data_IF_783889311879
#
_entry.id   IF_783889311879
#
_cell.length_a   1.000
_cell.length_b   1.000
_cell.length_c   1.000
_cell.angle_alpha   90.00
_cell.angle_beta   90.00
_cell.angle_gamma   90.00
#
_symmetry.space_group_name_H-M   'P 1'
#
loop_
_entity.id
_entity.type
_entity.pdbx_description
1 polymer ?
#
# COMPACT_ATOMS: atom_id res chain seq x y z
N UNK A 1 -3.32 -23.31 5.14
CA UNK A 1 -3.71 -22.95 3.51
C UNK A 1 -2.69 -22.78 2.93
N UNK A 2 -2.40 -23.43 1.30
CA UNK A 2 -1.72 -23.07 0.59
C UNK A 2 -2.53 -22.07 -0.72
N UNK A 3 -2.00 -21.06 -0.83
CA UNK A 3 -1.89 -19.72 -0.98
C UNK A 3 -1.29 -19.34 -1.98
N UNK A 4 -1.52 -18.73 -3.22
CA UNK A 4 -0.49 -18.68 -3.92
C UNK A 4 0.10 -17.23 -4.10
N UNK A 5 0.88 -17.21 -2.70
CA UNK A 5 1.34 -15.74 -2.36
C UNK A 5 3.06 -16.14 -2.90
N UNK A 6 3.74 -15.42 -2.80
CA UNK A 6 5.18 -14.91 -3.21
C UNK A 6 5.70 -15.76 -1.73
N UNK A 7 4.90 -14.91 -0.46
CA UNK A 7 5.66 -14.97 0.72
C UNK A 7 4.25 -15.47 1.53
N UNK A 8 4.40 -15.81 2.96
CA UNK A 8 3.69 -15.85 3.71
C UNK A 8 2.99 -15.16 4.41
N UNK A 9 2.03 -14.43 3.73
CA UNK A 9 1.38 -13.44 4.44
C UNK A 9 1.39 -12.68 5.81
N UNK A 10 1.17 -14.04 7.11
CA UNK A 10 1.07 -14.11 8.50
C UNK A 10 2.54 -14.26 8.56
N UNK A 11 3.77 -14.53 7.67
CA UNK A 11 5.29 -14.42 8.56
C UNK A 11 5.65 -13.37 8.56
N UNK A 12 7.01 -13.33 8.72
CA UNK A 12 8.26 -12.06 9.24
C UNK A 12 8.23 -11.30 7.87
N UNK A 13 8.39 -11.92 6.86
CA UNK A 13 8.66 -11.17 5.54
C UNK A 13 7.40 -10.38 5.24
N UNK A 14 5.63 -11.25 5.46
CA UNK A 14 4.89 -10.34 4.69
C UNK A 14 4.09 -9.23 5.79
N UNK A 15 4.11 -9.56 7.16
CA UNK A 15 3.27 -8.73 7.45
C UNK A 15 4.27 -8.57 9.18
N UNK A 16 5.31 -9.35 9.62
CA UNK A 16 5.78 -9.36 10.69
C UNK A 16 5.23 -9.96 11.86
N UNK A 17 4.02 -11.48 11.54
CA UNK A 17 3.07 -11.56 12.44
C UNK A 17 2.28 -10.68 12.68
N UNK A 18 1.65 -9.83 11.76
CA UNK A 18 0.84 -9.29 11.54
C UNK A 18 0.90 -7.85 12.77
N UNK A 19 2.07 -7.53 12.70
CA UNK A 19 2.38 -6.66 13.18
C UNK A 19 2.69 -4.72 12.52
N UNK A 20 2.25 -4.94 11.22
CA UNK A 20 2.60 -4.59 9.63
C UNK A 20 1.28 -4.49 8.75
N UNK A 21 0.85 -3.69 8.44
CA UNK A 21 -0.54 -3.62 7.48
C UNK A 21 -0.22 -2.74 6.08
N UNK A 22 -1.01 -2.88 5.07
CA UNK A 22 -1.40 -2.05 3.92
C UNK A 22 0.31 -0.93 3.75
N UNK A 23 0.04 0.17 4.07
CA UNK A 23 1.04 1.07 3.74
C UNK A 23 2.14 1.47 4.14
N UNK A 24 2.42 0.02 5.21
CA UNK A 24 3.85 -0.28 5.59
C UNK A 24 4.53 -1.14 5.42
N UNK A 25 4.24 -1.99 4.37
CA UNK A 25 4.51 -3.48 4.08
C UNK A 25 4.70 -2.96 2.31
N UNK A 26 3.87 -2.12 1.69
CA UNK A 26 4.05 -1.21 0.36
C UNK A 26 5.48 -0.38 0.72
N UNK A 27 5.34 0.44 1.77
CA UNK A 27 6.79 1.36 2.25
C UNK A 27 8.50 0.60 1.95
N UNK A 28 7.91 -0.93 3.03
CA UNK A 28 8.82 -1.85 2.96
C UNK A 28 9.60 -2.39 1.91
N UNK A 29 8.47 -1.95 0.63
CA UNK A 29 9.43 -2.42 -0.72
C UNK A 29 10.52 -1.04 -1.49
N UNK A 30 10.01 -0.18 -0.82
CA UNK A 30 11.08 1.37 -1.29
C UNK A 30 12.14 1.28 -0.90
N UNK A 31 13.18 2.39 -1.58
CA UNK A 31 14.34 2.87 -0.92
C UNK A 31 13.57 4.31 -1.27
N UNK A 32 13.91 5.43 -0.16
CA UNK A 32 13.59 6.95 -0.63
C UNK A 32 14.72 7.29 -1.22
N UNK A 33 16.10 6.94 -1.48
CA UNK A 33 17.12 7.19 -1.34
C UNK A 33 17.34 7.09 -2.92
N UNK A 34 17.17 5.43 -3.21
CA UNK A 34 17.63 5.43 -4.50
C UNK A 34 16.50 4.88 -5.51
N UNK A 35 15.20 4.45 -5.47
CA UNK A 35 13.88 4.09 -6.21
C UNK A 35 13.14 5.30 -6.69
N UNK A 36 13.60 6.31 -6.23
CA UNK A 36 12.60 7.30 -6.46
C UNK A 36 13.69 8.30 -7.41
N UNK A 37 13.00 8.93 -8.96
CA UNK A 37 11.99 8.65 -8.79
C UNK A 37 11.67 7.26 -9.77
N UNK A 38 10.19 6.90 -9.44
CA UNK A 38 9.91 5.63 -9.75
C UNK A 38 8.71 5.75 -10.86
N UNK A 39 8.43 4.60 -11.15
CA UNK A 39 7.27 4.38 -12.58
C UNK A 39 6.64 3.05 -12.00
N UNK A 40 5.24 3.17 -11.85
CA UNK A 40 4.07 2.30 -11.23
C UNK A 40 4.43 1.11 -11.90
N UNK A 41 4.17 1.28 -13.59
CA UNK A 41 4.49 -0.10 -13.57
C UNK A 41 5.19 -0.91 -13.53
N UNK A 42 6.83 -0.46 -13.64
CA UNK A 42 7.84 -1.26 -13.25
C UNK A 42 7.86 -1.78 -11.56
N UNK A 43 7.32 -0.93 -10.99
CA UNK A 43 7.01 -1.53 -9.32
C UNK A 43 5.98 -2.46 -9.39
N UNK A 44 4.86 -2.45 -9.87
CA UNK A 44 4.07 -3.71 -10.04
C UNK A 44 4.17 -4.80 -10.64
N UNK A 45 4.74 -4.90 -11.51
CA UNK A 45 5.47 -5.75 -12.55
C UNK A 45 6.54 -6.74 -11.88
N UNK A 46 7.18 -5.90 -10.52
CA UNK A 46 8.57 -6.50 -9.89
C UNK A 46 7.23 -7.00 -8.03
N UNK A 47 6.41 -6.40 -7.52
CA UNK A 47 6.11 -6.59 -6.51
C UNK A 47 4.13 -6.70 -6.78
N UNK A 48 3.63 -6.84 -7.51
CA UNK A 48 2.66 -6.99 -7.93
C UNK A 48 1.84 -8.47 -7.81
N UNK A 49 2.53 -9.06 -7.40
CA UNK A 49 1.94 -10.10 -6.56
C UNK A 49 2.17 -10.77 -5.12
N UNK A 50 2.70 -9.43 -4.64
CA UNK A 50 3.22 -9.42 -2.81
C UNK A 50 1.77 -9.55 -2.29
N UNK A 51 1.61 -10.15 -1.37
CA UNK A 51 0.67 -10.12 -0.37
C UNK A 51 0.53 -8.84 0.20
N UNK A 52 -0.81 -8.04 0.37
CA UNK A 52 -0.66 -7.06 1.28
C UNK A 52 -1.71 -7.16 2.44
N UNK A 53 -1.34 -7.38 3.19
CA UNK A 53 -2.79 -7.51 4.56
C UNK A 53 -3.09 -6.37 4.61
N UNK A 54 -4.17 -6.20 4.70
CA UNK A 54 -5.13 -4.62 5.05
C UNK A 54 -5.61 -4.75 5.71
N UNK A 55 -6.35 -5.71 7.17
CA UNK A 55 -6.84 -5.85 8.08
C UNK A 55 -6.45 -7.36 8.48
N UNK A 56 -7.17 -7.76 10.09
CA UNK A 56 -7.08 -9.39 10.27
C UNK A 56 -7.51 -9.94 9.50
N UNK A 57 -8.45 -9.60 8.47
CA UNK A 57 -9.18 -10.83 7.66
C UNK A 57 -8.97 -10.82 6.32
N UNK A 58 -8.63 -9.10 5.88
CA UNK A 58 -8.29 -9.26 4.29
C UNK A 58 -6.85 -9.07 4.00
N UNK A 59 -6.40 -9.93 3.04
CA UNK A 59 -5.10 -10.10 2.22
C UNK A 59 -5.59 -9.98 0.56
N UNK A 60 -5.08 -9.01 0.34
CA UNK A 60 -4.94 -8.76 -1.58
C UNK A 60 -3.82 -8.76 -2.24
N UNK A 61 -3.94 -9.07 -3.34
CA UNK A 61 -2.10 -8.77 -4.17
C UNK A 61 -2.08 -7.25 -4.19
N UNK A 62 -0.89 -7.03 -4.13
CA UNK A 62 -0.07 -5.49 -4.23
C UNK A 62 -1.14 -4.99 -5.51
N UNK A 63 -0.66 -5.69 -7.14
CA UNK A 63 -1.64 -5.29 -7.79
C UNK A 63 -2.98 -4.56 -7.93
N UNK A 64 -4.33 -5.46 -6.88
CA UNK A 64 -5.63 -4.71 -6.71
C UNK A 64 -5.40 -3.57 -6.34
N UNK A 65 -4.40 -3.13 -5.63
CA UNK A 65 -4.39 -1.50 -4.77
C UNK A 65 -4.11 -0.40 -5.84
N UNK A 66 -3.02 -0.97 -6.64
CA UNK A 66 -2.17 -0.22 -7.69
C UNK A 66 -3.36 0.04 -9.08
N UNK A 67 -4.39 -0.69 -9.16
CA UNK A 67 -5.25 -0.56 -10.21
C UNK A 67 -6.10 0.87 -10.15
N UNK A 68 -6.10 1.44 -8.66
CA UNK A 68 -6.84 2.62 -8.17
C UNK A 68 -5.60 3.51 -7.96
N UNK A 69 -4.66 3.48 -8.45
CA UNK A 69 -3.45 4.14 -8.33
C UNK A 69 -3.43 5.21 -9.53
N UNK A 70 -3.56 6.21 -9.75
CA UNK A 70 -3.97 7.17 -10.84
C UNK A 70 -2.16 7.56 -11.68
N UNK A 71 -1.71 7.88 -10.84
CA UNK A 71 -0.15 8.33 -11.66
C UNK A 71 0.70 7.79 -12.06
N UNK A 72 1.19 7.44 -12.74
CA UNK A 72 2.03 6.86 -13.07
C UNK A 72 3.65 6.32 -12.79
N UNK A 73 3.92 8.24 -12.57
CA UNK A 73 5.36 8.50 -11.62
C UNK A 73 5.43 9.22 -10.74
N UNK A 74 6.34 9.10 -9.70
CA UNK A 74 6.09 9.26 -7.96
C UNK A 74 7.48 10.07 -8.28
N UNK A 75 7.79 11.29 -7.75
CA UNK A 75 8.87 11.98 -7.78
C UNK A 75 9.46 11.86 -6.43
N UNK A 76 8.69 11.30 -5.02
CA UNK A 76 9.19 11.03 -3.62
C UNK A 76 8.26 9.86 -3.56
N UNK A 77 8.51 9.08 -1.99
CA UNK A 77 8.05 8.82 -1.45
C UNK A 77 7.00 8.98 -0.79
N UNK A 78 6.62 10.76 -0.48
CA UNK A 78 5.38 11.26 -0.16
C UNK A 78 4.09 10.76 -1.24
N UNK A 79 4.88 11.27 -2.39
CA UNK A 79 3.97 11.08 -4.01
C UNK A 79 3.45 9.93 -3.58
N UNK A 80 4.06 8.97 -3.63
CA UNK A 80 3.41 7.22 -3.96
C UNK A 80 2.74 7.27 -2.81
N UNK A 81 3.06 7.29 -1.56
CA UNK A 81 2.07 7.32 -0.48
C UNK A 81 0.88 7.67 -0.09
N UNK A 82 0.53 9.09 -0.90
CA UNK A 82 -0.52 10.03 -0.81
C UNK A 82 -1.54 9.12 -1.98
N UNK A 83 -0.85 8.98 -3.03
CA UNK A 83 -1.50 8.26 -4.52
C UNK A 83 -2.11 6.64 -3.97
N UNK A 84 -0.95 5.96 -3.32
CA UNK A 84 -1.56 4.72 -2.67
C UNK A 84 -2.82 4.86 -1.36
N UNK A 85 -2.64 6.17 -0.79
CA UNK A 85 -3.82 6.31 0.35
C UNK A 85 -4.86 7.00 -0.28
N UNK A 86 -4.94 7.29 -1.41
CA UNK A 86 -5.92 7.71 -2.25
C UNK A 86 -6.51 6.39 -2.83
N UNK A 87 -5.81 5.35 -3.38
CA UNK A 87 -5.93 4.29 -4.31
C UNK A 87 -6.85 3.30 -3.20
N UNK A 88 -6.36 3.18 -1.80
CA UNK A 88 -7.18 2.61 -0.82
C UNK A 88 -8.45 2.70 -0.30
N UNK A 89 -8.72 3.93 -0.43
CA UNK A 89 -9.92 4.86 -0.19
C UNK A 89 -10.42 4.75 -1.46
N UNK A 90 -10.30 4.61 -2.98
CA UNK A 90 -11.12 4.60 -4.02
C UNK A 90 -11.45 3.22 -4.17
N UNK A 91 -10.62 2.56 -3.50
CA UNK A 91 -10.65 0.67 -3.85
C UNK A 91 -11.87 0.12 -3.11
N UNK A 92 -12.16 0.99 -1.86
CA UNK A 92 -12.73 0.15 -0.62
C UNK A 92 -12.29 -0.72 0.20
N UNK A 93 -10.59 -0.42 -0.01
CA UNK A 93 -10.12 -1.62 1.16
C UNK A 93 -9.79 -0.87 2.48
N UNK A 94 -9.99 0.38 3.16
CA UNK A 94 -10.50 0.27 4.63
C UNK A 94 -12.24 0.25 4.87
N UNK A 95 -12.09 -0.76 5.60
CA UNK A 95 -13.81 -0.69 6.23
C UNK A 95 -14.21 0.40 7.20
N UNK A 96 -13.11 1.17 7.99
CA UNK A 96 -13.45 2.55 8.58
C UNK A 96 -12.73 3.31 7.69
N UNK A 97 -14.22 4.23 7.34
CA UNK A 97 -13.78 5.63 6.96
C UNK A 97 -14.03 6.66 7.82
N UNK A 98 -13.06 7.81 8.40
CA UNK A 98 -13.61 8.23 9.15
C UNK A 98 -14.70 9.49 8.24
N UNK A 99 -15.37 9.24 9.08
CA UNK A 99 -16.42 10.27 8.78
C UNK A 99 -16.24 11.73 9.42
N UNK A 100 -15.17 12.68 9.26
CA UNK A 100 -14.68 13.83 9.42
C UNK A 100 -15.85 14.77 9.32
N UNK A 101 -15.85 15.65 10.40
CA UNK A 101 -17.06 17.54 10.32
C UNK A 101 -15.55 17.49 10.28
N UNK A 102 -15.03 18.42 9.03
CA UNK A 102 -13.96 18.92 9.01
C UNK A 102 -13.46 20.17 10.12
N UNK A 103 -12.39 19.49 10.97
CA UNK A 103 -12.18 20.58 12.21
C UNK A 103 -11.10 21.54 11.35
N UNK A 104 -11.20 23.27 11.16
CA UNK A 104 -10.79 24.18 10.81
C UNK A 104 -9.32 23.86 10.79
N UNK A 105 -8.60 23.32 9.59
CA UNK A 105 -7.19 23.58 9.52
C UNK A 105 -6.51 24.85 10.57
N UNK A 106 -5.98 24.38 11.66
CA UNK A 106 -5.28 25.21 12.75
C UNK A 106 -3.55 25.29 11.69
N UNK A 107 -3.70 26.25 11.04
CA UNK A 107 -2.03 26.84 10.94
C UNK A 107 -1.30 27.19 12.16
N UNK A 108 -0.23 26.02 12.25
CA UNK A 108 0.71 26.43 13.51
C UNK A 108 1.30 28.07 13.03
#
# INVERSE_FOLDING_TARGET
MSNDWPVDPDGEEGSEGMRKYDMRIIADKVDEEEDFPMERDEFVAEYGDYPIRINYKRVVPMREIFEYVEPERFETILDMHKAVGDAMRAGDFWEYHPQGKNPERKHA
#
